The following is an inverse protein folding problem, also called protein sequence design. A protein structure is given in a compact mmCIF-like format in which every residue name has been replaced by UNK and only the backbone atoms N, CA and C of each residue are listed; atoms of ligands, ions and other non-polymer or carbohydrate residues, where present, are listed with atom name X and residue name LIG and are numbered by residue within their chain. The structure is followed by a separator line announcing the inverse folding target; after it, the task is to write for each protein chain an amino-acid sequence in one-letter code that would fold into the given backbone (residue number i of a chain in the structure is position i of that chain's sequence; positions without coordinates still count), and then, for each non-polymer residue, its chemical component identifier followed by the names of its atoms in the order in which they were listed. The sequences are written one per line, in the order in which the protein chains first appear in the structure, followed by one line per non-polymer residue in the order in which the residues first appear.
data_IF_481952037614
#
_entry.id   IF_481952037614
#
_cell.length_a   1.000
_cell.length_b   1.000
_cell.length_c   1.000
_cell.angle_alpha   90.00
_cell.angle_beta   90.00
_cell.angle_gamma   90.00
#
_symmetry.space_group_name_H-M   'P 1'
#
loop_
_entity.id
_entity.type
_entity.pdbx_description
1 polymer ?
#
# COMPACT_ATOMS: atom_id res chain seq x y z
N UNK A 1 -41.38 -3.84 -7.34
CA UNK A 1 -41.53 -3.19 -6.23
C UNK A 1 -40.74 -3.96 -5.16
N UNK A 2 -39.17 -3.90 -5.14
CA UNK A 2 -38.07 -4.68 -4.39
C UNK A 2 -37.12 -3.45 -3.41
N UNK A 3 -37.93 -3.50 -1.61
CA UNK A 3 -37.57 -3.09 -0.92
C UNK A 3 -36.12 -3.09 -0.51
N UNK A 4 -35.46 -1.52 -1.14
CA UNK A 4 -33.86 -1.46 -0.41
C UNK A 4 -34.09 -1.52 0.97
N UNK A 5 -33.22 -2.32 1.55
CA UNK A 5 -33.07 -1.93 2.97
C UNK A 5 -31.72 -1.47 3.03
N UNK A 6 -32.44 -0.03 3.58
CA UNK A 6 -31.75 1.35 4.22
C UNK A 6 -31.46 0.83 5.79
N UNK A 7 -30.21 -0.40 5.46
CA UNK A 7 -29.94 -0.29 7.49
C UNK A 7 -29.25 0.79 7.51
N UNK A 8 -29.68 1.48 8.48
CA UNK A 8 -28.57 2.98 9.35
C UNK A 8 -28.09 1.87 10.14
N UNK A 9 -26.89 1.85 9.61
CA UNK A 9 -26.04 1.46 10.28
C UNK A 9 -25.51 2.46 12.03
N UNK A 10 -25.34 1.72 13.02
CA UNK A 10 -25.52 2.83 13.75
C UNK A 10 -24.04 3.13 14.15
N UNK A 11 -22.98 4.18 14.36
CA UNK A 11 -22.10 4.13 14.22
C UNK A 11 -21.39 3.49 15.52
N UNK A 12 -21.14 2.79 15.82
CA UNK A 12 -19.91 2.32 17.06
C UNK A 12 -19.24 3.52 17.02
N UNK A 13 -18.94 4.36 18.29
CA UNK A 13 -17.68 4.69 18.81
C UNK A 13 -16.51 4.17 18.73
N UNK A 14 -15.73 4.31 17.80
CA UNK A 14 -14.95 3.46 17.30
C UNK A 14 -13.43 4.21 18.26
N UNK A 15 -13.07 3.05 19.50
CA UNK A 15 -12.08 3.20 20.02
C UNK A 15 -10.39 2.99 19.57
N UNK A 16 -10.41 3.32 18.21
CA UNK A 16 -8.79 3.40 18.03
C UNK A 16 -8.53 4.13 18.10
N UNK A 17 -7.20 4.82 18.83
CA UNK A 17 -6.75 5.40 18.92
C UNK A 17 -6.61 6.59 17.72
N UNK A 18 -6.55 8.00 18.04
CA UNK A 18 -6.87 8.66 17.14
C UNK A 18 -5.56 8.97 15.94
N UNK A 19 -5.62 8.51 14.59
CA UNK A 19 -4.21 8.49 14.05
C UNK A 19 -3.55 9.57 13.95
N UNK A 20 -2.43 10.02 14.17
CA UNK A 20 -1.57 10.75 13.46
C UNK A 20 -1.69 10.93 12.16
N UNK A 21 -2.73 11.36 11.74
CA UNK A 21 -2.81 12.33 10.66
C UNK A 21 -1.75 13.26 10.36
N UNK A 22 -0.64 13.27 9.26
CA UNK A 22 0.32 14.43 9.69
C UNK A 22 -0.37 15.24 8.84
N UNK A 23 0.77 16.56 8.36
CA UNK A 23 0.34 17.48 7.66
C UNK A 23 -0.20 17.50 6.09
N UNK A 24 -1.43 17.78 6.32
CA UNK A 24 -2.40 18.19 4.52
C UNK A 24 -1.68 18.82 3.95
N UNK A 25 -1.07 19.16 2.83
CA UNK A 25 -0.81 20.10 1.66
C UNK A 25 -1.55 19.69 1.22
N UNK A 26 -1.82 20.90 0.01
CA UNK A 26 -2.62 21.40 -1.23
C UNK A 26 -2.06 22.19 -1.58
N UNK A 27 -1.92 22.01 -2.93
CA UNK A 27 -1.58 22.82 -4.23
C UNK A 27 -2.50 22.89 -5.60
N UNK A 28 -1.97 23.76 -6.29
CA UNK A 28 -3.09 23.82 -7.83
C UNK A 28 -2.19 23.39 -8.69
N UNK A 29 -2.22 22.06 -9.64
CA UNK A 29 -1.64 21.67 -10.47
C UNK A 29 -2.11 22.29 -11.89
N UNK A 30 -1.18 23.18 -12.38
CA UNK A 30 -1.55 24.33 -13.60
C UNK A 30 -1.98 23.32 -15.00
N UNK A 31 -0.98 21.92 -14.88
CA UNK A 31 -1.48 21.18 -16.00
C UNK A 31 -2.61 20.57 -16.09
N UNK A 32 -3.15 19.71 -14.97
CA UNK A 32 -4.62 19.48 -14.85
C UNK A 32 -5.20 20.48 -14.55
N UNK A 33 -5.42 21.16 -14.08
CA UNK A 33 -6.16 22.53 -13.79
C UNK A 33 -6.74 22.02 -12.68
N UNK A 34 -6.33 21.23 -11.40
CA UNK A 34 -6.93 20.59 -10.13
C UNK A 34 -6.09 21.36 -8.52
N UNK A 35 -6.49 20.93 -7.63
CA UNK A 35 -5.99 20.96 -6.36
C UNK A 35 -5.45 19.58 -6.13
N UNK A 36 -4.45 19.15 -6.01
CA UNK A 36 -3.95 18.19 -5.75
C UNK A 36 -4.04 17.99 -4.33
N UNK A 37 -3.92 17.12 -3.07
CA UNK A 37 -4.06 17.08 -2.09
C UNK A 37 -3.58 16.00 -1.58
N UNK A 38 -2.46 15.81 -0.84
CA UNK A 38 -1.71 15.23 0.23
C UNK A 38 -1.06 15.15 1.63
N UNK A 39 -0.66 14.18 1.99
CA UNK A 39 -0.79 13.78 3.54
C UNK A 39 1.43 13.80 3.49
N UNK A 40 1.74 14.29 4.49
CA UNK A 40 3.34 13.96 4.87
C UNK A 40 3.64 12.40 4.96
N UNK A 41 2.42 12.16 5.54
CA UNK A 41 2.12 11.02 6.32
C UNK A 41 2.77 9.40 5.76
N UNK A 42 2.96 8.44 6.33
CA UNK A 42 3.54 7.57 6.06
C UNK A 42 2.04 6.82 5.48
N UNK A 43 1.76 6.07 4.63
CA UNK A 43 0.86 5.15 4.32
C UNK A 43 0.99 3.79 4.28
N UNK A 44 0.26 2.71 4.99
CA UNK A 44 0.89 1.43 4.83
C UNK A 44 -0.52 0.71 4.33
N UNK A 45 0.26 -0.29 3.41
CA UNK A 45 -0.72 -1.23 2.66
C UNK A 45 -0.44 -2.92 3.10
N UNK A 46 -1.27 -3.44 3.37
CA UNK A 46 -1.35 -4.64 3.44
C UNK A 46 -1.57 -5.75 2.41
N UNK A 47 -0.64 -6.69 2.40
CA UNK A 47 -0.84 -8.01 1.03
C UNK A 47 -1.34 -9.00 1.58
N UNK A 48 -2.12 -9.73 0.79
CA UNK A 48 -2.90 -10.79 1.29
C UNK A 48 -2.52 -11.62 -0.33
N UNK A 49 -1.75 -12.17 -0.16
CA UNK A 49 -1.39 -13.24 -1.30
C UNK A 49 -1.71 -14.56 -1.21
N UNK A 50 -1.90 -15.11 -0.38
CA UNK A 50 -2.98 -16.64 -0.31
C UNK A 50 -3.29 -16.80 1.25
N UNK A 51 -4.40 -17.06 0.87
CA UNK A 51 -5.35 -17.44 2.47
C UNK A 51 -5.01 -18.85 2.75
N UNK A 52 -4.80 -19.32 4.20
CA UNK A 52 -4.34 -20.47 4.46
C UNK A 52 -5.52 -21.88 4.33
N UNK A 53 -5.34 -23.01 4.06
CA UNK A 53 -6.01 -23.43 3.43
C UNK A 53 -7.61 -23.80 4.36
N UNK A 54 -7.36 -23.73 5.85
CA UNK A 54 -8.51 -23.74 6.67
C UNK A 54 -8.90 -22.09 6.87
N UNK A 55 -10.20 -21.51 7.30
CA UNK A 55 -10.24 -20.15 8.01
C UNK A 55 -10.37 -20.50 9.95
N UNK A 56 -10.00 -21.73 10.09
CA UNK A 56 -9.71 -21.90 11.35
C UNK A 56 -7.78 -22.28 11.64
N UNK A 57 -7.36 -22.69 10.60
CA UNK A 57 -6.24 -22.69 10.74
C UNK A 57 -5.23 -21.12 10.73
N UNK A 58 -5.68 -20.64 10.18
CA UNK A 58 -4.99 -19.35 10.59
C UNK A 58 -6.15 -18.68 11.79
N UNK A 59 -5.38 -18.94 13.20
CA UNK A 59 -5.69 -17.71 13.99
C UNK A 59 -6.19 -16.53 13.28
N UNK A 60 -7.86 -16.23 13.50
CA UNK A 60 -7.61 -14.82 12.83
C UNK A 60 -6.90 -13.54 13.87
N UNK A 61 -6.19 -14.17 15.09
CA UNK A 61 -4.82 -13.62 15.77
C UNK A 61 -4.50 -13.00 14.74
N UNK A 62 -3.90 -13.27 13.64
CA UNK A 62 -2.78 -12.86 12.54
C UNK A 62 -3.34 -11.51 12.14
N UNK A 63 -4.63 -11.66 11.50
CA UNK A 63 -5.40 -10.74 11.34
C UNK A 63 -5.68 -8.93 12.38
N UNK A 64 -6.08 -9.90 13.44
CA UNK A 64 -6.45 -9.34 14.42
C UNK A 64 -5.59 -8.38 15.49
N UNK A 65 -4.18 -8.88 15.31
CA UNK A 65 -2.75 -7.72 15.64
C UNK A 65 -2.52 -6.67 14.80
N UNK A 66 -3.01 -6.33 13.66
CA UNK A 66 -2.95 -5.24 12.83
C UNK A 66 -3.75 -4.50 12.81
N UNK A 67 -3.70 -3.17 13.07
CA UNK A 67 -4.85 -2.35 12.71
C UNK A 67 -4.07 -0.89 11.98
N UNK A 68 -4.45 0.22 11.39
CA UNK A 68 -4.44 1.30 10.91
C UNK A 68 -3.93 1.11 9.88
N UNK A 69 -3.89 0.38 8.83
CA UNK A 69 -3.91 -0.02 7.52
C UNK A 69 -4.51 1.56 6.47
N UNK A 70 -4.14 1.64 5.37
CA UNK A 70 -4.88 2.73 4.20
C UNK A 70 -5.15 1.93 3.39
N UNK A 71 -4.99 0.92 3.06
CA UNK A 71 -5.54 -0.29 2.38
C UNK A 71 -4.75 -1.43 2.29
N UNK A 72 -5.46 -2.46 1.82
CA UNK A 72 -5.05 -4.15 1.52
C UNK A 72 -5.26 -4.31 0.17
N UNK A 73 -4.31 -4.85 -0.91
CA UNK A 73 -4.16 -5.70 -1.50
C UNK A 73 -4.50 -7.27 -1.56
N UNK A 74 -5.64 -7.58 -2.22
CA UNK A 74 -5.50 -9.30 -2.60
C UNK A 74 -5.87 -9.22 -3.91
N UNK A 75 -5.11 -11.03 -3.48
CA UNK A 75 -4.51 -11.37 -5.27
C UNK A 75 -5.69 -11.96 -5.50
N UNK A 76 -6.83 -12.51 -4.82
CA UNK A 76 -8.33 -13.54 -5.52
C UNK A 76 -9.09 -12.89 -4.48
N UNK A 77 -10.28 -12.49 -5.86
CA UNK A 77 -11.65 -11.71 -5.07
C UNK A 77 -12.49 -12.98 -4.58
N UNK A 78 -11.96 -13.69 -4.51
CA UNK A 78 -13.07 -15.03 -4.11
C UNK A 78 -12.93 -15.00 -2.63
N UNK A 79 -11.94 -14.67 -2.17
CA UNK A 79 -11.48 -14.58 -0.40
C UNK A 79 -12.04 -13.20 0.30
N UNK A 80 -12.90 -12.56 -0.84
CA UNK A 80 -13.75 -11.81 0.15
C UNK A 80 -15.09 -12.07 0.36
N UNK A 81 -15.13 -13.35 1.90
CA UNK A 81 -15.87 -13.12 2.58
C UNK A 81 -16.38 -12.28 3.31
N UNK A 82 -17.45 -12.03 3.92
CA UNK A 82 -18.39 -11.10 4.60
C UNK A 82 -17.40 -11.41 5.85
N UNK A 83 -16.64 -12.35 6.46
CA UNK A 83 -16.29 -12.54 7.67
C UNK A 83 -14.85 -11.85 7.40
N UNK A 84 -14.04 -12.05 6.32
CA UNK A 84 -12.77 -11.34 6.42
C UNK A 84 -13.01 -9.80 6.55
N UNK A 85 -14.48 -9.08 5.41
CA UNK A 85 -14.79 -8.17 5.44
C UNK A 85 -14.76 -7.45 6.53
N UNK A 86 -15.46 -7.78 7.50
CA UNK A 86 -15.84 -7.03 8.81
C UNK A 86 -14.45 -6.99 9.49
N UNK A 87 -13.72 -7.92 9.79
CA UNK A 87 -11.83 -7.64 10.12
C UNK A 87 -11.58 -7.05 9.21
N UNK A 88 -11.47 -6.68 7.93
CA UNK A 88 -10.97 -5.40 7.11
C UNK A 88 -10.91 -4.11 7.04
N UNK A 89 -12.85 -3.92 7.18
CA UNK A 89 -13.08 -2.52 7.34
C UNK A 89 -12.31 -1.65 8.95
N UNK A 90 -11.89 -2.79 9.89
CA UNK A 90 -11.59 -2.08 11.05
C UNK A 90 -10.36 -1.58 10.60
N UNK A 91 -9.76 -2.18 9.74
CA UNK A 91 -7.90 -2.27 9.77
C UNK A 91 -7.71 -1.20 8.41
N UNK A 92 -8.64 -0.64 7.54
CA UNK A 92 -8.28 -0.11 6.12
C UNK A 92 -9.03 0.83 5.69
N UNK A 93 -8.81 1.63 4.92
CA UNK A 93 -9.68 2.27 4.36
C UNK A 93 -10.21 2.16 2.73
N UNK A 94 -8.93 1.49 1.96
CA UNK A 94 -9.59 1.13 0.73
C UNK A 94 -9.05 -0.67 0.87
N UNK A 95 -9.66 -1.37 -0.26
CA UNK A 95 -9.62 -2.40 -0.44
C UNK A 95 -9.16 -2.94 -2.28
N UNK A 96 -8.16 -2.80 -2.10
CA UNK A 96 -8.01 -3.13 -3.71
C UNK A 96 -7.49 -4.71 -4.06
N UNK A 97 -8.49 -5.24 -4.94
CA UNK A 97 -8.78 -6.52 -5.71
C UNK A 97 -7.64 -6.63 -7.22
N UNK A 98 -6.82 -7.23 -6.83
CA UNK A 98 -6.61 -8.00 -8.25
C UNK A 98 -7.95 -8.44 -8.81
N UNK A 99 -7.57 -7.69 -10.37
CA UNK A 99 -8.41 -7.85 -11.36
C UNK A 99 -10.12 -7.93 -11.17
N UNK A 100 -10.07 -6.71 -10.22
CA UNK A 100 -11.38 -5.94 -10.04
C UNK A 100 -11.79 -4.67 -11.03
N UNK A 101 -13.17 -5.62 -11.80
CA UNK A 101 -13.94 -4.78 -12.86
C UNK A 101 -14.39 -3.67 -12.02
N UNK A 102 -15.30 -3.56 -10.95
CA UNK A 102 -15.63 -2.42 -10.58
C UNK A 102 -15.54 -1.77 -9.23
N UNK A 103 -13.89 -2.23 -8.82
CA UNK A 103 -13.69 -1.69 -7.47
C UNK A 103 -12.22 -1.23 -7.90
N UNK A 104 -11.44 -0.52 -6.29
CA UNK A 104 -9.94 -0.49 -6.40
C UNK A 104 -9.20 -1.34 -7.17
N UNK A 105 -8.14 -1.13 -7.53
CA UNK A 105 -7.70 -1.95 -8.75
C UNK A 105 -5.98 -2.03 -8.47
N UNK A 106 -5.84 -3.29 -7.29
CA UNK A 106 -4.39 -3.55 -7.32
C UNK A 106 -3.93 -4.50 -8.39
N UNK A 107 -2.97 -4.23 -9.25
CA UNK A 107 -2.48 -4.84 -10.74
C UNK A 107 -0.52 -5.04 -10.85
N UNK A 108 0.30 -6.02 -11.04
CA UNK A 108 1.31 -6.04 -11.05
C UNK A 108 2.07 -6.56 -12.58
N UNK A 109 2.78 -5.14 -12.62
CA UNK A 109 3.41 -5.49 -14.09
C UNK A 109 5.01 -5.80 -13.81
N UNK A 110 5.13 -7.11 -14.73
CA UNK A 110 6.52 -7.58 -14.95
C UNK A 110 7.62 -7.27 -15.77
N UNK A 111 8.31 -6.13 -15.27
CA UNK A 111 9.07 -4.90 -15.61
C UNK A 111 10.49 -6.33 -16.59
N UNK A 112 10.86 -6.85 -16.12
CA UNK A 112 11.80 -7.74 -16.57
C UNK A 112 11.39 -8.39 -17.58
N UNK A 113 9.85 -8.78 -17.90
CA UNK A 113 9.82 -9.52 -19.72
C UNK A 113 9.61 -8.37 -20.84
N UNK A 114 9.28 -9.06 -21.80
CA UNK A 114 8.63 -7.81 -22.86
C UNK A 114 7.83 -7.13 -22.70
N UNK A 115 7.96 -5.47 -23.12
CA UNK A 115 7.50 -4.68 -23.65
C UNK A 115 6.00 -4.62 -23.97
N UNK A 116 5.88 -5.31 -25.06
CA UNK A 116 4.21 -5.82 -25.27
C UNK A 116 3.16 -6.59 -24.41
N UNK A 117 3.89 -6.94 -23.54
CA UNK A 117 3.42 -7.59 -22.03
C UNK A 117 2.70 -6.43 -21.01
N UNK A 118 3.32 -4.95 -21.44
CA UNK A 118 2.59 -4.43 -20.76
C UNK A 118 1.42 -3.57 -21.09
N UNK A 119 0.87 -3.37 -22.34
CA UNK A 119 0.17 -2.65 -22.60
C UNK A 119 -1.15 -3.02 -22.25
N UNK A 120 -1.41 -4.50 -22.18
CA UNK A 120 -3.29 -4.84 -21.74
C UNK A 120 -3.13 -4.70 -20.37
N UNK A 121 -1.92 -4.58 -19.54
CA UNK A 121 -2.23 -3.97 -18.10
C UNK A 121 -2.46 -2.55 -17.78
N UNK A 122 -1.43 -1.43 -18.92
CA UNK A 122 -1.68 0.04 -18.88
C UNK A 122 -3.18 0.02 -19.63
N UNK A 123 -3.80 -0.19 -20.35
CA UNK A 123 -5.31 -0.24 -21.06
C UNK A 123 -5.76 -0.60 -19.82
N UNK A 124 -5.88 -1.37 -18.95
CA UNK A 124 -6.68 -1.29 -17.36
C UNK A 124 -6.38 -0.58 -16.62
N UNK A 125 -5.81 -0.31 -16.11
CA UNK A 125 -5.28 1.05 -15.41
C UNK A 125 -6.36 2.06 -15.97
N UNK A 126 -5.86 2.61 -17.52
CA UNK A 126 -6.56 3.87 -17.57
C UNK A 126 -8.21 3.85 -17.89
N UNK A 127 -8.53 2.19 -18.34
CA UNK A 127 -9.88 1.95 -18.33
C UNK A 127 -10.26 2.27 -16.48
N UNK A 128 -10.05 2.14 -15.46
CA UNK A 128 -10.12 1.88 -14.31
C UNK A 128 -10.06 3.56 -13.49
N UNK A 129 -8.91 4.56 -14.30
CA UNK A 129 -9.05 5.72 -14.22
C UNK A 129 -10.15 6.39 -14.32
N UNK A 130 -10.16 5.61 -16.11
CA UNK A 130 -11.65 7.05 -16.35
C UNK A 130 -12.92 6.33 -15.65
N UNK A 131 -13.34 5.61 -14.54
CA UNK A 131 -14.05 5.57 -14.06
C UNK A 131 -13.97 5.76 -12.50
N UNK A 132 -13.15 6.36 -12.03
CA UNK A 132 -12.31 7.43 -10.95
C UNK A 132 -12.42 6.42 -9.98
N UNK A 133 -11.68 4.96 -10.71
CA UNK A 133 -11.59 4.14 -9.55
C UNK A 133 -10.11 4.06 -9.03
N UNK A 134 -9.28 3.59 -8.21
CA UNK A 134 -8.28 4.38 -7.49
C UNK A 134 -7.39 2.74 -7.74
N UNK A 135 -6.12 3.03 -8.22
CA UNK A 135 -5.12 2.36 -8.71
C UNK A 135 -4.03 2.22 -8.26
N UNK A 136 -3.49 1.25 -7.32
CA UNK A 136 -2.10 0.41 -7.00
C UNK A 136 -1.36 0.14 -7.60
N UNK A 137 -0.35 0.14 -8.25
CA UNK A 137 0.20 -0.81 -8.91
C UNK A 137 2.04 -1.20 -8.26
N UNK A 138 2.40 -2.47 -8.82
CA UNK A 138 3.76 -2.90 -8.24
C UNK A 138 4.47 -3.17 -9.62
N UNK A 139 5.52 -2.79 -9.68
CA UNK A 139 6.67 -2.80 -10.55
C UNK A 139 7.23 -4.22 -10.17
N UNK A 140 6.93 -4.78 -10.49
CA UNK A 140 7.17 -6.56 -9.98
C UNK A 140 9.01 -6.86 -10.09
N UNK A 141 9.33 -7.84 -9.14
CA UNK A 141 11.12 -7.68 -9.33
C UNK A 141 12.01 -6.74 -9.66
N UNK A 142 11.77 -5.12 -9.58
CA UNK A 142 12.01 -3.83 -10.06
C UNK A 142 13.69 -3.99 -9.82
N UNK A 143 14.61 -4.50 -8.99
CA UNK A 143 15.70 -4.11 -8.83
C UNK A 143 16.48 -4.84 -9.45
N UNK A 144 15.94 -5.78 -10.00
CA UNK A 144 16.43 -6.86 -11.31
C UNK A 144 16.69 -6.43 -12.77
N UNK A 145 15.41 -4.75 -12.95
CA UNK A 145 15.47 -4.18 -13.94
C UNK A 145 16.35 -2.98 -14.43
N UNK A 146 16.67 -2.45 -15.18
CA UNK A 146 17.47 -1.00 -15.28
C UNK A 146 16.37 0.29 -14.65
N UNK A 147 17.24 1.10 -14.90
CA UNK A 147 16.45 2.39 -13.95
C UNK A 147 15.81 3.19 -15.04
N UNK A 148 16.30 2.48 -16.64
CA UNK A 148 15.66 3.21 -17.55
C UNK A 148 14.30 2.77 -17.52
N UNK A 149 14.14 1.36 -17.59
CA UNK A 149 12.94 0.75 -17.55
C UNK A 149 11.89 0.71 -16.43
N UNK A 150 12.39 0.98 -15.24
CA UNK A 150 11.95 1.12 -14.02
C UNK A 150 11.24 2.37 -14.52
N UNK A 151 11.91 3.55 -14.82
CA UNK A 151 11.67 5.26 -15.09
C UNK A 151 10.32 4.83 -16.46
N UNK A 152 10.81 4.06 -17.20
CA UNK A 152 9.50 4.08 -18.41
C UNK A 152 8.44 3.49 -18.02
N UNK A 153 8.47 2.31 -17.54
CA UNK A 153 7.50 1.89 -16.48
C UNK A 153 6.83 2.53 -15.50
N UNK A 154 7.10 3.16 -15.02
CA UNK A 154 6.45 3.94 -13.66
C UNK A 154 5.79 5.40 -14.71
N UNK A 155 6.46 5.89 -15.45
CA UNK A 155 5.85 6.87 -16.35
C UNK A 155 4.23 6.41 -16.96
N UNK A 156 4.30 5.76 -17.73
CA UNK A 156 3.29 4.81 -17.88
C UNK A 156 2.13 4.60 -17.39
N UNK A 157 2.82 3.93 -15.86
CA UNK A 157 1.25 3.47 -15.10
C UNK A 157 0.60 5.06 -14.53
N UNK A 158 2.19 6.09 -14.27
CA UNK A 158 1.45 7.42 -13.64
C UNK A 158 0.13 7.83 -14.92
N UNK A 159 0.68 7.70 -16.20
CA UNK A 159 -0.44 8.41 -16.85
C UNK A 159 -1.57 7.31 -17.45
N UNK A 160 -1.62 6.02 -17.22
CA UNK A 160 -3.02 5.58 -16.80
C UNK A 160 -3.32 5.47 -15.57
N UNK A 161 -2.90 6.24 -14.80
CA UNK A 161 -3.99 6.99 -13.40
C UNK A 161 -3.19 6.43 -12.17
N UNK A 162 -2.08 5.49 -12.42
CA UNK A 162 -1.70 4.50 -10.93
C UNK A 162 -1.61 5.84 -9.88
N UNK A 163 -2.03 5.82 -8.54
CA UNK A 163 -1.64 6.94 -7.72
C UNK A 163 -0.92 6.44 -6.67
N UNK A 164 -0.44 5.19 -7.02
CA UNK A 164 0.11 4.32 -6.06
C UNK A 164 1.09 3.67 -6.84
N UNK A 165 2.96 3.63 -7.22
CA UNK A 165 3.42 2.46 -7.82
C UNK A 165 4.38 1.82 -6.53
N UNK A 166 4.43 0.57 -6.51
CA UNK A 166 5.44 0.23 -5.11
C UNK A 166 6.65 -0.18 -6.40
N UNK A 167 7.83 0.01 -5.74
CA UNK A 167 8.92 -0.92 -6.27
C UNK A 167 8.94 -2.31 -5.33
N UNK A 168 9.42 -3.15 -6.08
CA UNK A 168 9.10 -4.78 -5.51
C UNK A 168 10.50 -5.32 -5.62
N UNK A 169 10.84 -5.77 -3.91
CA UNK A 169 12.03 -6.78 -4.00
C UNK A 169 11.81 -8.06 -3.44
N UNK A 170 10.35 -9.19 -4.27
CA UNK A 170 10.85 -10.58 -3.73
C UNK A 170 12.16 -10.98 -3.56
N UNK A 171 12.92 -10.70 -4.35
CA UNK A 171 14.66 -11.48 -5.06
C UNK A 171 15.39 -11.08 -4.27
N UNK A 172 15.52 -10.28 -2.83
CA UNK A 172 16.21 -9.71 -2.11
C UNK A 172 17.33 -9.04 -2.68
N UNK A 173 17.43 -8.05 -3.95
CA UNK A 173 18.07 -7.69 -5.04
C UNK A 173 18.59 -5.81 -4.39
N UNK A 174 17.72 -5.60 -3.63
CA UNK A 174 17.82 -4.23 -3.22
C UNK A 174 18.78 -3.76 -2.39
N UNK A 175 19.55 -2.78 -2.64
CA UNK A 175 20.46 -2.32 -1.24
C UNK A 175 20.44 -1.13 -1.27
N UNK A 176 21.30 -0.15 -0.90
CA UNK A 176 21.01 0.90 -0.42
C UNK A 176 21.08 1.75 -1.65
N UNK A 177 22.12 1.67 -2.60
CA UNK A 177 22.61 2.07 -3.77
C UNK A 177 21.12 1.85 -5.22
N UNK A 178 20.96 1.20 -5.06
CA UNK A 178 19.98 0.61 -6.04
C UNK A 178 18.74 0.46 -5.26
N UNK A 179 18.15 0.76 -4.37
CA UNK A 179 16.84 1.56 -4.15
C UNK A 179 17.17 3.07 -4.21
N UNK A 180 18.47 3.75 -3.74
CA UNK A 180 18.52 5.31 -4.28
C UNK A 180 17.98 5.51 -6.26
N UNK A 181 19.02 4.40 -6.69
CA UNK A 181 18.78 4.79 -8.34
C UNK A 181 17.19 4.17 -8.85
N UNK A 182 16.59 3.56 -8.20
CA UNK A 182 15.63 3.26 -8.79
C UNK A 182 14.29 4.31 -8.48
N UNK A 183 14.43 5.23 -6.97
CA UNK A 183 13.75 6.06 -6.85
C UNK A 183 13.90 6.91 -7.76
N UNK A 184 15.00 7.68 -7.79
CA UNK A 184 15.76 8.51 -8.70
C UNK A 184 14.72 8.30 -10.45
N UNK A 185 15.17 7.11 -10.70
CA UNK A 185 14.80 6.72 -11.91
C UNK A 185 13.02 7.12 -11.87
N UNK A 186 12.18 6.58 -10.79
CA UNK A 186 11.18 7.30 -11.05
C UNK A 186 10.73 8.69 -10.91
N UNK A 187 11.07 8.78 -9.74
CA UNK A 187 10.81 10.57 -9.37
C UNK A 187 11.35 11.45 -10.67
N UNK A 188 12.44 11.57 -11.30
CA UNK A 188 12.54 12.15 -12.36
C UNK A 188 11.61 12.30 -13.47
N UNK A 189 10.32 11.39 -13.38
CA UNK A 189 9.61 11.93 -14.61
C UNK A 189 8.59 12.81 -13.73
N UNK A 190 8.45 14.20 -14.31
CA UNK A 190 7.69 15.00 -14.41
C UNK A 190 5.88 14.16 -14.89
N UNK A 191 4.70 14.38 -13.65
CA UNK A 191 3.41 13.69 -14.54
C UNK A 191 2.27 14.48 -14.10
N UNK A 192 1.02 15.34 -14.46
CA UNK A 192 0.51 15.19 -14.40
C UNK A 192 -0.45 15.03 -13.14
N UNK A 193 -0.72 15.64 -12.26
CA UNK A 193 -1.64 15.87 -11.14
C UNK A 193 -0.52 14.99 -10.03
N UNK A 194 -1.19 14.30 -9.36
CA UNK A 194 0.26 13.58 -7.96
C UNK A 194 1.04 13.78 -8.55
N UNK A 195 2.36 14.16 -7.55
CA UNK A 195 3.61 14.17 -7.83
C UNK A 195 4.16 12.88 -8.16
N UNK A 196 5.01 12.32 -8.99
CA UNK A 196 5.59 11.32 -8.81
C UNK A 196 5.93 10.41 -7.57
N UNK A 197 6.84 11.57 -6.47
CA UNK A 197 7.22 11.80 -5.32
C UNK A 197 6.01 10.86 -4.58
N UNK A 198 5.37 11.17 -4.50
CA UNK A 198 4.11 10.87 -4.15
C UNK A 198 3.21 9.60 -4.06
N UNK A 199 3.47 9.01 -4.91
CA UNK A 199 2.74 7.95 -5.30
C UNK A 199 4.27 6.79 -5.30
N UNK A 200 5.14 6.98 -5.16
CA UNK A 200 6.20 5.96 -4.54
C UNK A 200 6.16 5.32 -3.44
N UNK A 201 5.89 3.81 -4.27
CA UNK A 201 5.88 3.09 -2.71
C UNK A 201 7.76 2.28 -2.77
N UNK A 202 7.34 1.02 -1.66
CA UNK A 202 8.43 0.38 -1.53
C UNK A 202 8.22 -1.08 -0.87
N UNK A 203 8.33 -2.16 -1.13
CA UNK A 203 8.34 -3.26 -0.68
C UNK A 203 9.60 -4.38 -0.54
N UNK A 204 9.87 -4.28 0.40
CA UNK A 204 11.03 -4.94 0.55
C UNK A 204 11.07 -6.46 0.42
N UNK A 205 12.24 -7.66 0.61
CA UNK A 205 11.66 -9.22 0.52
C UNK A 205 11.83 -9.21 2.37
N UNK A 206 11.10 -10.08 2.85
CA UNK A 206 10.79 -10.34 4.21
C UNK A 206 11.50 -10.52 4.77
N UNK A 207 13.04 -11.37 4.27
CA UNK A 207 14.23 -11.70 5.24
C UNK A 207 15.29 -11.04 3.92
N UNK A 208 15.42 -9.70 3.81
CA UNK A 208 16.29 -8.85 3.26
C UNK A 208 17.22 -9.19 4.40
N UNK A 209 18.87 -8.63 3.75
CA UNK A 209 19.44 -8.91 4.80
C UNK A 209 20.11 -7.60 5.80
N UNK A 210 19.23 -6.59 5.31
CA UNK A 210 19.39 -5.71 5.69
C UNK A 210 17.92 -4.27 6.19
N UNK A 211 17.08 -5.33 5.63
CA UNK A 211 16.12 -4.91 6.05
C UNK A 211 15.55 -3.60 7.21
N UNK A 212 16.23 -3.66 8.09
CA UNK A 212 15.69 -2.54 8.76
C UNK A 212 16.68 -1.39 8.28
N UNK A 213 17.82 -1.32 7.79
CA UNK A 213 18.60 -0.12 6.96
C UNK A 213 17.81 0.26 5.95
N UNK A 214 17.32 -0.68 4.66
CA UNK A 214 16.59 -0.13 3.63
C UNK A 214 15.58 0.04 4.16
N UNK A 215 14.04 0.30 4.92
CA UNK A 215 13.52 0.21 5.61
C UNK A 215 13.56 2.20 6.09
N UNK A 216 14.68 2.34 6.73
CA UNK A 216 15.26 3.49 7.64
C UNK A 216 15.57 4.39 5.95
N UNK A 217 16.39 4.08 5.09
CA UNK A 217 16.63 4.70 3.87
C UNK A 217 15.57 5.13 3.30
N UNK A 218 14.51 4.59 2.87
CA UNK A 218 13.05 4.51 2.50
C UNK A 218 12.21 5.72 3.05
N UNK A 219 12.22 5.60 4.01
CA UNK A 219 11.00 6.11 5.13
C UNK A 219 12.24 7.46 5.29
N UNK A 220 13.04 8.03 6.01
CA UNK A 220 13.34 9.07 6.10
C UNK A 220 14.50 10.05 5.15
N UNK A 221 14.97 8.95 4.58
CA UNK A 221 16.66 10.02 3.58
C UNK A 221 15.03 9.91 2.00
N UNK A 222 14.80 9.04 1.59
CA UNK A 222 14.19 9.18 0.52
C UNK A 222 12.60 9.66 0.86
N UNK A 223 12.15 9.75 1.80
CA UNK A 223 11.16 10.43 2.44
C UNK A 223 10.01 9.49 1.68
N UNK A 224 9.72 8.01 1.14
CA UNK A 224 9.06 6.99 0.37
C UNK A 224 7.72 7.06 1.20
N UNK A 225 6.57 7.17 0.52
CA UNK A 225 5.70 7.35 1.47
C UNK A 225 4.62 6.03 1.44
N UNK A 226 4.42 5.25 0.81
CA UNK A 226 3.65 3.96 0.31
C UNK A 226 4.97 2.25 0.62
N UNK A 227 4.13 1.87 2.13
CA UNK A 227 4.60 0.85 2.05
C UNK A 227 4.02 -0.47 2.15
N UNK A 228 4.51 -1.18 1.85
CA UNK A 228 3.85 -2.58 1.64
C UNK A 228 4.19 -3.65 2.35
N UNK A 229 3.17 -3.90 3.53
CA UNK A 229 3.43 -5.21 4.50
C UNK A 229 2.64 -6.66 3.95
N UNK A 230 3.69 -7.66 4.39
CA UNK A 230 2.64 -9.13 4.27
C UNK A 230 1.71 -9.42 5.56
N UNK A 231 1.07 -9.24 5.64
CA UNK A 231 0.18 -9.57 6.67
C UNK A 231 1.14 -10.99 7.09
N UNK A 232 1.30 -12.35 7.13
CA UNK A 232 2.11 -12.97 7.04
C UNK A 232 3.35 -13.36 6.87
N UNK A 233 4.16 -12.06 6.70
CA UNK A 233 5.69 -12.16 6.31
C UNK A 233 6.09 -12.70 5.60
N UNK A 234 5.50 -13.25 4.40
CA UNK A 234 5.96 -14.07 3.33
C UNK A 234 6.10 -13.70 1.86
N UNK A 235 5.38 -12.32 1.42
CA UNK A 235 5.53 -11.31 0.13
C UNK A 235 6.34 -9.70 0.44
N UNK A 236 6.65 -9.58 2.00
CA UNK A 236 7.29 -8.55 1.87
C UNK A 236 7.34 -8.70 3.78
N UNK A 237 8.00 -7.44 4.32
CA UNK A 237 8.00 -7.35 5.60
C UNK A 237 6.95 -7.41 6.77
N UNK A 238 6.93 -7.88 7.78
CA UNK A 238 5.99 -8.14 8.99
C UNK A 238 5.54 -6.87 9.04
N UNK A 239 4.55 -6.81 9.43
CA UNK A 239 4.00 -5.13 9.83
C UNK A 239 4.84 -4.56 11.22
N UNK A 240 5.50 -5.35 11.82
CA UNK A 240 6.12 -5.15 13.30
C UNK A 240 7.65 -4.85 12.69
N UNK A 241 7.93 -5.22 11.82
CA UNK A 241 9.14 -4.55 11.03
C UNK A 241 9.21 -3.10 11.03
N UNK A 242 8.69 -2.69 10.11
CA UNK A 242 7.70 -1.28 10.04
C UNK A 242 7.67 -0.43 10.66
N UNK A 243 7.00 -1.25 11.65
CA UNK A 243 6.00 0.21 13.04
C UNK A 243 7.49 0.15 13.68
N UNK A 244 8.71 -0.55 14.14
CA UNK A 244 9.53 -0.13 14.83
C UNK A 244 10.77 0.72 14.35
N UNK A 245 10.98 0.94 13.04
CA UNK A 245 11.15 1.86 12.12
C UNK A 245 10.87 3.17 12.37
N UNK A 246 9.30 2.93 11.79
CA UNK A 246 8.56 4.44 11.34
C UNK A 246 8.54 5.22 13.13
N UNK A 247 8.74 4.40 13.83
CA UNK A 247 7.91 4.55 15.36
C UNK A 247 9.51 5.38 16.02
N UNK A 248 10.57 4.41 15.66
CA UNK A 248 11.83 5.21 16.21
C UNK A 248 11.94 6.44 15.15
N UNK A 249 11.86 6.65 13.89
CA UNK A 249 12.14 7.97 13.45
C UNK A 249 10.63 8.98 13.70
N UNK A 250 9.95 8.36 14.51
CA UNK A 250 8.63 9.64 14.96
C UNK A 250 8.25 9.93 13.85
N UNK A 251 8.04 9.41 12.35
CA UNK A 251 7.32 9.56 11.15
C UNK A 251 5.79 9.35 11.66
N UNK A 252 5.01 10.30 10.95
CA UNK A 252 3.39 10.10 10.96
C UNK A 252 2.82 8.81 10.29
N UNK A 253 2.44 7.90 11.15
CA UNK A 253 1.64 6.78 10.42
C UNK A 253 0.27 6.31 10.73
N UNK A 254 -0.70 5.80 10.47
CA UNK A 254 -1.30 4.96 10.99
C UNK A 254 -1.21 3.64 11.98
N UNK A 255 0.03 2.85 11.25
CA UNK A 255 -0.26 1.74 11.56
C UNK A 255 0.00 1.40 13.44
N UNK A 256 -0.82 0.31 13.50
CA UNK A 256 -0.79 0.09 15.16
C UNK A 256 -0.92 -1.59 15.24
N UNK A 257 0.19 -1.95 16.40
CA UNK A 257 0.04 -3.68 17.01
C UNK A 257 -0.79 -3.60 18.03
N UNK A 258 -1.84 -4.65 18.31
CA UNK A 258 -2.26 -5.27 19.07
C UNK A 258 -1.30 -6.09 19.91
N UNK A 259 -0.94 -5.57 21.46
CA UNK A 259 -0.60 -6.66 22.08
C UNK A 259 -0.97 -8.19 22.31
N UNK A 260 -0.40 -8.86 22.20
CA UNK A 260 -0.67 -10.23 21.60
C UNK A 260 -0.96 -10.75 23.13
N UNK A 261 -0.96 -9.88 24.40
CA UNK A 261 -1.01 -10.31 25.37
C UNK A 261 -2.07 -9.33 26.34
N UNK A 262 -3.43 -9.54 25.59
CA UNK A 262 -4.39 -9.14 26.10
C UNK A 262 -6.01 -8.79 25.83
N UNK A 263 -6.59 -10.00 26.71
CA UNK A 263 -7.64 -10.17 27.21
C UNK A 263 -7.47 -8.70 28.16
N UNK A 264 -7.88 -7.81 28.35
CA UNK A 264 -7.34 -6.95 28.97
C UNK A 264 -7.86 -5.41 29.00
N UNK A 265 -8.63 -4.56 30.07
CA UNK A 265 -9.70 -3.17 29.53
C UNK A 265 -8.39 -2.20 29.22
N UNK A 266 -8.83 -1.61 28.36
CA UNK A 266 -7.50 -0.03 28.05
C UNK A 266 -7.96 0.72 29.08
N UNK A 267 -7.03 0.42 30.13
CA UNK A 267 -7.14 1.63 31.20
C UNK A 267 -6.59 3.19 30.50
N UNK A 268 -7.07 3.97 30.30
CA UNK A 268 -6.18 5.38 30.14
C UNK A 268 -5.99 6.08 31.24
N UNK A 269 -4.86 5.70 31.24
CA UNK A 269 -3.84 7.26 32.38
C UNK A 269 -4.46 8.65 32.01
N UNK A 270 -4.85 9.24 32.95
CA UNK A 270 -4.74 10.52 32.54
C UNK A 270 -3.17 11.39 33.10
N UNK A 271 -3.10 12.08 32.26
CA UNK A 271 -1.84 13.18 32.45
C UNK A 271 -1.63 14.52 31.53
#
# INVERSE_FOLDING_TARGET
MLRVLRQAGRRRPSSLPRRQMGTVVSYYDSQSGQHVTYTDAIHVHGILHQVPAAPSDVGYGHFNGIAGLDSLAVSNASWFTPSLQDCLIDTSKHVYVACSQDGPLAIDLPINGLRETWDPILARCAAASKRGLPIKATLKNAFASSDVTIQLAGSLLADAGASIITLDDVEDLADEDTLLEAYEALTWCDVVGLPMKQRVGFRPASDATFLEELLNQAAVELEIKHFDVCVYGKEGPAAEDLVGVLDAAGLAHGLHLKDAAGGGKFACGDA
#
